data_IF_997929888931
#
_entry.id   IF_997929888931
#
_cell.length_a   1.000
_cell.length_b   1.000
_cell.length_c   1.000
_cell.angle_alpha   90.00
_cell.angle_beta   90.00
_cell.angle_gamma   90.00
#
_symmetry.space_group_name_H-M   'P 1'
#
loop_
_entity.id
_entity.type
_entity.pdbx_description
1 polymer ?
#
# COMPACT_ATOMS: atom_id res chain seq x y z
N UNK A 1 -0.17 9.69 -14.34
CA UNK A 1 0.73 8.21 -14.28
C UNK A 1 -0.18 7.28 -14.90
N UNK A 2 0.60 6.14 -15.31
CA UNK A 2 -0.17 4.97 -15.94
C UNK A 2 0.10 3.68 -15.19
N UNK A 3 -1.29 3.30 -13.87
CA UNK A 3 -1.21 2.48 -12.27
C UNK A 3 -1.03 1.36 -13.19
N UNK A 4 -1.99 0.99 -14.32
CA UNK A 4 -1.88 -0.47 -14.54
C UNK A 4 -0.32 -0.94 -14.88
N UNK A 5 0.21 -0.27 -15.91
CA UNK A 5 1.82 -0.67 -16.00
C UNK A 5 2.32 -0.18 -14.84
N UNK A 6 2.71 0.53 -14.19
CA UNK A 6 2.84 0.35 -12.81
C UNK A 6 2.83 -0.89 -11.78
N UNK A 7 1.41 -0.97 -11.64
CA UNK A 7 1.33 -2.92 -11.29
C UNK A 7 1.78 -3.96 -12.19
N UNK A 8 1.49 -3.89 -13.34
CA UNK A 8 2.23 -4.63 -13.72
C UNK A 8 3.53 -5.24 -13.57
N UNK A 9 4.34 -3.89 -13.29
CA UNK A 9 6.16 -3.93 -12.78
C UNK A 9 6.36 -4.46 -11.66
N UNK A 10 5.61 -3.92 -10.83
CA UNK A 10 5.26 -3.88 -9.24
C UNK A 10 4.97 -5.79 -9.31
N UNK A 11 4.21 -6.47 -9.82
CA UNK A 11 3.84 -7.88 -9.49
C UNK A 11 4.47 -8.95 -10.38
N UNK A 12 5.63 -8.15 -11.48
CA UNK A 12 6.76 -9.11 -11.70
C UNK A 12 8.02 -8.91 -10.88
N UNK A 13 8.10 -8.01 -9.95
CA UNK A 13 8.94 -7.69 -8.95
C UNK A 13 8.81 -8.14 -7.75
N UNK A 14 7.60 -8.39 -7.07
CA UNK A 14 6.91 -9.41 -6.49
C UNK A 14 7.30 -10.82 -6.62
N UNK A 15 6.99 -11.14 -7.99
CA UNK A 15 7.18 -12.96 -8.76
C UNK A 15 8.75 -13.29 -8.88
N UNK A 16 9.45 -12.37 -9.13
CA UNK A 16 10.60 -12.40 -9.59
C UNK A 16 11.41 -12.44 -8.04
N UNK A 17 11.04 -12.22 -7.44
CA UNK A 17 11.65 -11.61 -5.81
C UNK A 17 11.41 -12.65 -4.89
N UNK A 18 10.07 -12.90 -5.02
CA UNK A 18 9.59 -13.94 -4.27
C UNK A 18 9.12 -12.99 -3.01
N UNK A 19 8.23 -12.01 -3.32
CA UNK A 19 7.64 -11.26 -2.00
C UNK A 19 6.55 -11.92 -1.74
N UNK A 20 5.61 -12.24 -0.38
CA UNK A 20 4.95 -12.96 -0.65
C UNK A 20 4.07 -12.49 0.73
N UNK A 21 4.91 -11.58 1.89
CA UNK A 21 4.20 -11.04 2.76
C UNK A 21 4.66 -9.49 2.46
N UNK A 22 4.04 -8.89 3.92
CA UNK A 22 4.26 -7.47 4.26
C UNK A 22 4.86 -7.46 5.62
N UNK A 23 5.66 -6.55 6.13
CA UNK A 23 6.47 -5.75 5.33
C UNK A 23 7.97 -6.38 4.50
N UNK A 24 7.53 -5.88 3.76
CA UNK A 24 8.99 -5.99 2.19
C UNK A 24 9.90 -5.97 2.46
N UNK A 25 10.92 -7.72 2.33
CA UNK A 25 12.73 -6.92 2.82
C UNK A 25 12.88 -6.42 1.10
N UNK A 26 13.54 -4.94 1.57
CA UNK A 26 14.05 -4.35 0.32
C UNK A 26 15.38 -4.56 0.10
N UNK A 27 16.14 -4.93 0.98
CA UNK A 27 17.79 -5.72 0.94
C UNK A 27 17.58 -6.95 0.22
N UNK A 28 16.46 -7.57 0.44
CA UNK A 28 16.44 -9.07 -0.51
C UNK A 28 16.26 -8.69 -1.68
N UNK A 29 15.61 -7.94 -2.03
CA UNK A 29 15.12 -7.27 -3.35
C UNK A 29 16.02 -6.79 -4.32
N UNK A 30 17.27 -5.84 -3.61
CA UNK A 30 18.20 -5.26 -4.36
C UNK A 30 19.10 -6.60 -4.66
N UNK A 31 19.78 -7.16 -3.73
CA UNK A 31 20.03 -8.52 -3.82
C UNK A 31 19.79 -9.68 -4.89
N UNK A 32 18.85 -9.89 -4.92
CA UNK A 32 17.97 -10.86 -5.78
C UNK A 32 18.09 -9.95 -7.16
N UNK A 33 17.78 -8.70 -7.41
CA UNK A 33 18.53 -8.09 -8.72
C UNK A 33 19.28 -7.50 -8.95
N UNK A 34 20.68 -8.14 -8.29
CA UNK A 34 22.10 -8.19 -8.53
C UNK A 34 22.72 -6.86 -8.20
N UNK A 35 22.39 -5.95 -7.12
CA UNK A 35 22.92 -5.13 -6.69
C UNK A 35 23.58 -5.14 -5.87
N UNK A 36 25.22 -4.85 -5.30
CA UNK A 36 25.63 -4.86 -3.88
C UNK A 36 25.23 -3.29 -3.26
N UNK A 37 25.05 -4.01 -2.09
CA UNK A 37 24.91 -2.98 -0.86
C UNK A 37 26.06 -2.46 -0.14
N UNK A 38 26.04 -1.01 0.45
CA UNK A 38 26.88 -0.42 1.13
C UNK A 38 26.50 0.63 1.96
N UNK A 39 27.00 0.39 2.96
CA UNK A 39 26.37 1.88 4.03
C UNK A 39 27.33 2.72 3.70
N UNK A 40 26.74 4.02 4.08
CA UNK A 40 27.86 5.37 3.86
C UNK A 40 28.69 5.13 5.11
N UNK A 41 28.14 4.59 6.35
CA UNK A 41 29.02 4.48 7.85
C UNK A 41 30.23 3.70 7.27
N UNK A 42 30.25 3.16 6.18
CA UNK A 42 31.27 1.99 6.01
C UNK A 42 32.00 2.52 4.62
N UNK A 43 31.72 3.46 3.85
CA UNK A 43 32.62 4.41 2.96
C UNK A 43 33.93 5.13 3.90
N UNK A 44 35.17 5.16 3.10
CA UNK A 44 35.63 6.13 3.21
C UNK A 44 35.35 7.55 2.62
N UNK A 45 36.24 8.61 3.57
CA UNK A 45 35.38 9.56 3.81
C UNK A 45 35.23 10.46 2.14
N UNK A 46 35.84 10.71 1.24
CA UNK A 46 35.92 11.04 -0.15
C UNK A 46 34.92 10.37 -0.63
N UNK A 47 34.68 8.95 -0.74
CA UNK A 47 33.21 8.44 -1.57
C UNK A 47 32.13 8.89 -0.67
N UNK A 48 32.12 8.69 0.50
CA UNK A 48 30.97 9.15 1.57
C UNK A 48 30.14 10.28 1.16
N UNK A 49 31.22 11.21 0.98
CA UNK A 49 31.17 13.03 0.75
C UNK A 49 30.33 12.67 -0.63
N UNK A 50 30.84 11.99 -1.89
CA UNK A 50 30.57 11.71 -3.30
C UNK A 50 29.09 11.13 -2.84
N UNK A 51 28.71 10.02 -1.97
CA UNK A 51 27.34 9.76 -2.11
C UNK A 51 26.25 10.83 -1.49
N UNK A 52 26.87 11.25 -0.53
CA UNK A 52 26.23 12.93 0.14
C UNK A 52 26.01 13.86 -0.77
N UNK A 53 26.46 14.28 -1.83
CA UNK A 53 26.44 15.05 -2.63
C UNK A 53 24.89 14.72 -3.45
N UNK A 54 25.32 13.11 -3.71
CA UNK A 54 24.36 12.47 -4.97
C UNK A 54 22.63 12.93 -4.13
N UNK A 55 23.06 11.86 -3.20
CA UNK A 55 21.68 11.92 -2.28
C UNK A 55 22.16 11.77 -0.47
N UNK A 56 21.65 13.06 0.31
CA UNK A 56 21.65 12.82 1.63
C UNK A 56 21.05 11.15 2.41
N UNK A 57 20.03 9.95 1.46
CA UNK A 57 19.26 9.06 1.70
C UNK A 57 19.86 7.93 1.18
N UNK A 58 19.76 8.05 0.26
CA UNK A 58 20.70 6.88 -0.91
C UNK A 58 21.10 7.21 -2.27
N UNK A 59 21.67 6.60 -2.79
CA UNK A 59 22.17 6.40 -4.54
C UNK A 59 22.43 5.24 -5.10
N UNK A 60 22.47 4.74 -6.06
CA UNK A 60 22.55 3.81 -6.83
C UNK A 60 23.70 4.09 -8.02
N UNK A 61 24.68 3.81 -7.81
CA UNK A 61 25.86 4.49 -8.76
C UNK A 61 26.78 2.42 -9.06
N UNK A 62 26.24 2.35 -10.73
CA UNK A 62 26.30 1.37 -10.90
C UNK A 62 25.40 0.47 -10.93
N UNK A 63 26.50 -1.00 -10.13
CA UNK A 63 25.79 -2.28 -9.97
C UNK A 63 26.12 -2.01 -8.03
N UNK A 64 26.04 -1.10 -7.43
CA UNK A 64 25.84 -0.58 -5.86
C UNK A 64 24.77 0.22 -5.57
N UNK A 65 24.09 -0.14 -4.41
CA UNK A 65 23.15 0.97 -4.19
C UNK A 65 24.04 1.51 -2.82
N UNK A 66 24.12 2.58 -2.42
CA UNK A 66 24.45 2.70 -0.93
C UNK A 66 23.40 3.99 -0.76
N UNK A 67 23.51 3.52 0.86
CA UNK A 67 22.71 4.09 2.03
C UNK A 67 23.02 5.47 3.09
N UNK A 68 22.28 5.80 3.54
CA UNK A 68 22.55 6.58 5.07
C UNK A 68 21.74 5.35 5.97
N UNK A 69 22.51 4.74 6.94
CA UNK A 69 22.43 3.64 7.41
C UNK A 69 22.24 4.05 8.74
N UNK A 70 22.34 5.91 9.50
CA UNK A 70 21.94 6.32 10.42
C UNK A 70 20.71 6.57 10.09
N UNK A 71 19.59 6.94 9.33
CA UNK A 71 18.43 6.74 9.27
C UNK A 71 17.37 5.91 9.88
N UNK A 72 16.04 6.51 9.74
CA UNK A 72 15.36 5.55 10.21
C UNK A 72 14.52 4.45 9.73
N UNK A 73 14.37 3.24 10.35
CA UNK A 73 14.47 2.50 9.05
C UNK A 73 13.63 2.47 8.09
N UNK A 74 12.38 2.95 8.04
CA UNK A 74 11.12 3.44 7.39
C UNK A 74 11.52 4.32 6.22
N UNK A 75 12.75 4.93 6.63
CA UNK A 75 13.46 6.11 5.60
C UNK A 75 14.32 5.44 5.25
N UNK A 76 14.87 4.86 4.89
CA UNK A 76 16.14 3.34 4.54
C UNK A 76 15.24 2.75 3.72
N UNK A 77 14.00 1.73 3.84
CA UNK A 77 13.20 1.32 3.20
C UNK A 77 12.47 1.92 2.08
N UNK A 78 12.09 3.51 2.29
CA UNK A 78 11.58 4.12 0.92
C UNK A 78 12.56 4.54 0.34
N UNK A 79 13.68 4.99 0.87
CA UNK A 79 14.78 5.91 0.07
C UNK A 79 15.50 4.89 -1.26
N UNK A 80 15.78 3.47 -0.41
CA UNK A 80 16.14 1.70 -1.12
C UNK A 80 14.95 2.33 -2.31
N UNK A 81 13.85 1.71 -2.29
CA UNK A 81 12.40 1.32 -2.82
C UNK A 81 12.58 2.84 -3.97
N UNK A 82 12.93 3.63 -3.74
CA UNK A 82 12.66 4.98 -4.69
C UNK A 82 14.35 5.02 -5.22
N UNK A 83 15.11 4.44 -4.98
CA UNK A 83 16.24 4.40 -5.93
C UNK A 83 15.82 3.45 -7.24
N UNK A 84 15.12 2.22 -6.83
CA UNK A 84 14.65 0.74 -7.31
C UNK A 84 13.88 1.93 -8.14
N UNK A 85 12.94 2.47 -7.95
CA UNK A 85 11.79 2.98 -8.98
C UNK A 85 12.47 3.61 -10.05
N UNK A 86 13.53 4.64 -9.93
CA UNK A 86 14.24 5.38 -10.79
C UNK A 86 14.70 4.19 -12.08
N UNK A 87 15.33 2.83 -11.61
CA UNK A 87 15.81 1.73 -12.58
C UNK A 87 14.50 1.08 -13.19
N UNK A 88 13.84 0.82 -12.35
CA UNK A 88 12.50 0.00 -12.85
C UNK A 88 12.01 0.73 -13.90
N UNK A 89 11.28 1.82 -13.35
CA UNK A 89 10.38 2.92 -14.02
C UNK A 89 11.38 3.61 -15.11
N UNK A 90 12.75 3.33 -15.27
CA UNK A 90 13.18 3.60 -16.49
C UNK A 90 13.54 5.66 -16.22
N UNK A 91 13.23 6.43 -15.28
CA UNK A 91 12.89 7.27 -15.39
C UNK A 91 13.78 8.23 -14.42
N UNK A 92 14.16 9.63 -14.63
CA UNK A 92 14.75 10.74 -13.69
C UNK A 92 13.77 11.76 -12.69
N UNK A 93 12.94 11.31 -12.58
CA UNK A 93 11.37 12.12 -12.80
C UNK A 93 11.04 12.00 -11.05
N UNK A 94 11.58 12.33 -10.28
CA UNK A 94 11.42 12.01 -8.79
C UNK A 94 10.17 11.58 -8.63
N UNK A 95 8.86 12.00 -8.84
CA UNK A 95 7.81 12.05 -8.26
C UNK A 95 7.46 10.59 -8.90
N UNK A 96 7.41 10.11 -9.72
CA UNK A 96 7.72 9.06 -10.35
C UNK A 96 8.15 7.69 -9.00
N UNK A 97 9.65 8.22 -8.63
CA UNK A 97 10.39 6.92 -8.06
C UNK A 97 9.42 7.23 -6.45
N UNK A 98 9.16 8.20 -5.75
CA UNK A 98 8.19 8.22 -4.81
C UNK A 98 7.26 7.74 -5.06
N UNK A 99 6.21 7.71 -5.95
CA UNK A 99 4.84 6.88 -6.06
C UNK A 99 5.24 5.31 -6.55
N UNK A 100 6.75 5.07 -7.59
CA UNK A 100 6.40 3.62 -7.16
C UNK A 100 7.00 3.17 -5.95
N UNK A 101 7.52 3.77 -4.81
CA UNK A 101 7.95 3.36 -3.44
C UNK A 101 6.56 3.09 -2.96
N UNK A 102 5.81 4.69 -3.20
CA UNK A 102 4.52 3.82 -2.05
C UNK A 102 3.80 2.87 -2.45
N UNK A 103 3.49 2.09 -3.69
CA UNK A 103 3.08 1.25 -4.48
C UNK A 103 3.71 -0.26 -4.36
N UNK A 104 5.22 -0.13 -4.60
CA UNK A 104 5.41 -1.27 -3.66
C UNK A 104 5.63 -1.80 -2.92
N UNK A 105 5.42 -0.43 -1.46
CA UNK A 105 5.70 -0.85 0.30
C UNK A 105 4.54 -0.58 0.51
N UNK A 106 3.32 -0.29 0.20
CA UNK A 106 1.79 -0.78 -0.03
C UNK A 106 1.25 -0.24 -0.64
N UNK A 107 1.14 -1.60 -1.74
CA UNK A 107 0.29 -1.61 -2.52
C UNK A 107 -1.24 -1.61 -2.36
N UNK A 108 -2.25 -0.47 -2.68
CA UNK A 108 -3.69 -0.07 -2.20
C UNK A 108 -4.54 -1.27 -2.33
N UNK A 109 -4.64 -2.44 -3.31
CA UNK A 109 -5.15 -3.83 -2.82
C UNK A 109 -4.12 -4.74 -1.63
N UNK A 110 -3.52 -4.53 -1.56
CA UNK A 110 -2.79 -4.75 -0.09
C UNK A 110 -3.52 -4.28 1.11
N UNK A 111 -3.25 -3.03 1.40
CA UNK A 111 -3.88 -2.33 1.69
C UNK A 111 -5.33 -2.42 2.15
N UNK A 112 -6.14 -2.24 1.05
CA UNK A 112 -7.68 -2.69 0.97
C UNK A 112 -7.59 -4.49 1.69
N UNK A 113 -7.07 -5.46 1.51
CA UNK A 113 -7.33 -6.98 1.59
C UNK A 113 -6.59 -6.85 3.07
N UNK A 114 -5.51 -6.20 4.24
CA UNK A 114 -5.39 -6.34 5.28
C UNK A 114 -6.18 -5.48 6.01
N UNK A 115 -7.63 -5.09 5.74
CA UNK A 115 -8.38 -4.33 6.28
C UNK A 115 -8.07 -3.28 7.04
N UNK A 116 -6.64 -2.18 6.45
CA UNK A 116 -6.16 -0.99 6.81
C UNK A 116 -6.97 0.21 6.83
N UNK A 117 -7.82 0.81 7.78
CA UNK A 117 -8.32 1.98 7.62
C UNK A 117 -7.72 3.11 8.18
N UNK A 118 -7.08 3.18 8.88
CA UNK A 118 -5.74 4.14 9.67
C UNK A 118 -4.42 4.54 9.28
N UNK A 119 -4.29 5.40 9.36
CA UNK A 119 -1.94 5.58 8.65
C UNK A 119 -1.75 4.90 9.90
N UNK A 120 -1.70 4.92 10.83
CA UNK A 120 -1.26 3.75 12.08
C UNK A 120 -1.16 2.09 12.03
N UNK A 121 -2.71 2.08 11.12
CA UNK A 121 -2.20 0.53 10.84
C UNK A 121 -1.61 0.06 9.38
N UNK A 122 -1.97 0.97 8.38
CA UNK A 122 -0.42 1.38 7.57
C UNK A 122 0.86 1.02 7.97
N UNK A 123 0.94 1.95 9.18
CA UNK A 123 2.36 2.17 9.65
C UNK A 123 2.89 0.73 9.95
N UNK A 124 1.85 0.36 10.75
CA UNK A 124 2.47 -0.97 11.55
C UNK A 124 2.56 -2.17 10.36
N UNK A 125 1.36 -2.15 9.85
CA UNK A 125 1.26 -3.41 8.44
C UNK A 125 2.31 -3.47 7.67
N UNK A 126 2.69 -2.31 7.31
CA UNK A 126 3.70 -1.85 5.96
C UNK A 126 5.00 -1.61 6.35
N UNK A 127 5.44 -0.95 7.30
CA UNK A 127 6.42 -0.63 7.98
C UNK A 127 7.13 0.82 7.26
N UNK A 128 5.84 1.60 6.75
CA UNK A 128 5.73 2.60 6.37
C UNK A 128 6.18 3.83 7.32
N UNK A 129 6.61 4.81 6.98
CA UNK A 129 6.78 6.04 8.27
C UNK A 129 5.44 6.57 8.24
N UNK A 130 4.75 7.32 9.36
CA UNK A 130 3.31 7.89 9.37
C UNK A 130 3.20 9.05 8.37
N UNK A 131 4.50 9.81 7.78
CA UNK A 131 3.97 10.78 6.87
C UNK A 131 3.49 9.83 5.58
N UNK A 132 4.45 8.89 5.13
CA UNK A 132 3.89 7.72 3.90
C UNK A 132 2.78 7.30 4.07
N UNK A 133 2.36 6.61 5.03
CA UNK A 133 1.43 6.10 5.51
C UNK A 133 0.29 6.71 5.38
N UNK A 134 0.10 8.30 5.80
CA UNK A 134 -0.98 9.10 5.78
C UNK A 134 -1.01 9.22 4.02
N UNK A 135 -0.17 9.71 3.22
CA UNK A 135 -0.49 9.69 1.71
C UNK A 135 -0.50 8.43 1.58
N UNK A 136 -0.03 7.02 1.50
CA UNK A 136 -0.89 5.92 1.30
C UNK A 136 -2.44 5.66 1.07
N UNK A 137 -2.95 6.52 2.59
CA UNK A 137 -4.35 6.20 3.00
C UNK A 137 -5.07 7.37 2.17
N UNK A 138 -4.51 8.08 2.25
CA UNK A 138 -4.96 9.18 0.77
C UNK A 138 -5.63 8.84 -0.38
N UNK A 139 -4.32 7.98 -0.93
CA UNK A 139 -4.33 7.09 -2.22
C UNK A 139 -5.07 6.34 -2.35
N UNK A 140 -4.92 5.47 -1.38
CA UNK A 140 -6.50 4.73 -1.17
C UNK A 140 -7.47 4.85 -1.61
N UNK A 141 -7.67 5.80 -0.65
CA UNK A 141 -9.22 6.19 -0.35
C UNK A 141 -9.52 6.86 -1.72
N UNK A 142 -9.05 7.60 -2.85
CA UNK A 142 -9.65 7.68 -4.20
C UNK A 142 -9.43 6.41 -4.79
N UNK A 143 -8.28 5.57 -4.67
CA UNK A 143 -8.66 4.21 -5.71
C UNK A 143 -9.51 3.28 -4.75
N UNK A 144 -10.05 3.59 -3.73
CA UNK A 144 -11.45 3.15 -3.16
C UNK A 144 -12.71 3.34 -4.23
N UNK A 145 -12.63 4.92 -3.74
CA UNK A 145 -13.90 5.57 -4.70
C UNK A 145 -13.61 5.20 -6.37
N UNK A 146 -12.58 4.92 -6.92
CA UNK A 146 -12.50 4.86 -8.62
C UNK A 146 -13.38 3.11 -8.36
N UNK A 147 -12.69 2.40 -7.75
CA UNK A 147 -13.34 1.21 -8.18
C UNK A 147 -14.69 0.96 -7.66
N UNK A 148 -15.19 1.53 -6.25
CA UNK A 148 -16.56 2.00 -6.10
C UNK A 148 -17.08 2.20 -7.15
N UNK A 149 -16.90 3.04 -7.89
CA UNK A 149 -17.52 4.01 -8.73
C UNK A 149 -17.21 3.73 -10.45
N UNK A 150 -16.97 3.52 -10.70
CA UNK A 150 -15.76 3.55 -12.00
C UNK A 150 -16.08 1.93 -12.79
N UNK A 151 -14.91 1.12 -12.14
CA UNK A 151 -14.53 -0.60 -12.75
C UNK A 151 -15.18 -1.27 -12.13
N UNK A 152 -15.82 -0.69 -11.24
CA UNK A 152 -16.57 -2.28 -9.75
C UNK A 152 -15.21 -3.04 -9.65
N UNK A 153 -14.42 -3.16 -10.38
CA UNK A 153 -12.95 -4.19 -9.52
C UNK A 153 -11.53 -3.74 -9.39
N UNK A 154 -10.53 -3.75 -8.49
CA UNK A 154 -9.21 -3.89 -8.76
C UNK A 154 -9.12 -4.09 -10.60
N UNK A 155 -8.06 -3.64 -11.00
CA UNK A 155 -7.15 -4.07 -12.57
C UNK A 155 -6.34 -5.27 -12.42
N UNK A 156 -6.22 -6.04 -13.86
CA UNK A 156 -5.49 -7.30 -13.88
C UNK A 156 -4.58 -7.39 -13.25
N UNK A 157 -3.24 -6.58 -13.19
CA UNK A 157 -1.73 -6.83 -12.20
C UNK A 157 -2.43 -6.66 -10.92
N UNK A 158 -3.03 -5.67 -10.44
CA UNK A 158 -3.90 -5.65 -8.64
C UNK A 158 -4.37 -6.92 -8.43
N UNK A 159 -5.30 -7.55 -9.29
CA UNK A 159 -6.03 -8.82 -8.96
C UNK A 159 -4.82 -9.87 -8.82
N UNK A 160 -3.49 -9.96 -9.54
CA UNK A 160 -2.76 -10.61 -9.50
C UNK A 160 -1.71 -10.83 -8.00
N UNK A 161 -1.52 -9.27 -8.01
CA UNK A 161 -1.24 -9.38 -6.83
C UNK A 161 -1.70 -10.09 -5.54
N UNK A 162 -2.68 -9.53 -5.23
CA UNK A 162 -4.12 -10.27 -4.47
C UNK A 162 -3.65 -11.55 -4.55
N UNK A 163 -4.01 -12.15 -5.29
CA UNK A 163 -3.85 -13.56 -5.50
C UNK A 163 -2.19 -14.37 -5.35
N UNK A 164 -1.61 -13.46 -5.57
CA UNK A 164 0.36 -14.00 -4.98
C UNK A 164 0.08 -13.41 -3.65
N UNK A 165 -0.26 -12.98 -3.22
CA UNK A 165 -0.26 -12.08 -1.86
C UNK A 165 -1.45 -12.97 -0.47
N UNK A 166 -2.35 -13.92 -1.53
CA UNK A 166 -3.56 -14.02 -0.29
C UNK A 166 -4.33 -15.21 -0.46
N UNK A 167 -3.73 -15.57 -1.80
CA UNK A 167 -4.04 -17.42 -2.16
C UNK A 167 -3.73 -18.47 -0.87
N UNK A 168 -2.98 -18.93 0.08
CA UNK A 168 -2.42 -19.82 1.00
C UNK A 168 -3.40 -19.43 1.78
N UNK A 169 -4.15 -18.55 2.35
CA UNK A 169 -4.81 -18.11 3.60
C UNK A 169 -6.35 -18.61 3.56
N UNK A 170 -6.17 -19.86 2.17
CA UNK A 170 -7.76 -20.72 2.26
C UNK A 170 -7.90 -22.12 2.84
N UNK A 171 -7.03 -22.58 3.42
CA UNK A 171 -6.69 -23.98 4.20
C UNK A 171 -7.10 -23.62 5.79
N UNK A 172 -7.56 -22.69 6.16
CA UNK A 172 -7.97 -22.02 7.59
C UNK A 172 -9.40 -21.66 7.59
N UNK A 173 -10.01 -22.62 8.31
CA UNK A 173 -11.90 -22.02 8.00
C UNK A 173 -11.70 -20.40 8.35
N UNK A 174 -12.45 -19.77 6.72
CA UNK A 174 -12.62 -18.39 6.92
C UNK A 174 -13.41 -18.04 7.68
N UNK A 175 -13.34 -16.86 8.45
CA UNK A 175 -13.84 -16.69 9.29
C UNK A 175 -14.76 -15.73 7.97
N UNK A 176 -15.89 -16.50 8.09
CA UNK A 176 -17.28 -15.88 6.92
C UNK A 176 -17.00 -14.40 6.46
N UNK A 177 -16.72 -14.30 5.17
CA UNK A 177 -17.11 -13.18 4.46
C UNK A 177 -18.59 -12.88 4.44
N UNK A 178 -19.08 -11.98 5.40
CA UNK A 178 -21.02 -12.54 4.73
C UNK A 178 -21.63 -12.13 3.85
N UNK A 179 -20.56 -11.59 1.96
CA UNK A 179 -20.91 -10.97 1.77
C UNK A 179 -20.79 -11.36 0.03
N UNK A 180 -21.07 -12.48 0.00
CA UNK A 180 -21.76 -13.29 -1.82
C UNK A 180 -22.08 -14.55 -0.89
N UNK A 181 -23.71 -14.92 -0.82
CA UNK A 181 -24.06 -15.65 -1.44
C UNK A 181 -25.49 -14.88 -1.43
N UNK A 182 -25.89 -14.87 -2.52
CA UNK A 182 -26.94 -14.22 -3.38
C UNK A 182 -28.63 -15.07 -3.58
N UNK A 183 -28.13 -16.03 -1.96
CA UNK A 183 -29.79 -16.13 -1.80
C UNK A 183 -29.81 -16.09 -0.52
N UNK A 184 -29.21 -15.72 0.91
CA UNK A 184 -29.66 -14.79 2.38
C UNK A 184 -29.93 -13.98 2.34
N UNK A 185 -30.90 -13.54 2.40
CA UNK A 185 -31.29 -11.99 2.92
C UNK A 185 -30.44 -11.62 4.50
N UNK A 186 -29.36 -10.91 4.62
CA UNK A 186 -28.75 -10.48 5.20
C UNK A 186 -29.40 -9.22 5.87
N UNK A 187 -29.88 -9.49 6.95
CA UNK A 187 -30.21 -8.39 7.77
C UNK A 187 -29.55 -7.81 9.15
N UNK A 188 -28.51 -6.85 8.40
CA UNK A 188 -27.63 -6.10 9.74
C UNK A 188 -28.13 -5.99 11.11
N UNK A 189 -27.64 -6.17 12.19
CA UNK A 189 -28.62 -6.14 13.16
C UNK A 189 -28.49 -4.14 13.39
N UNK A 190 -29.40 -3.83 14.29
CA UNK A 190 -29.42 -2.65 14.66
C UNK A 190 -28.29 -1.73 14.99
N UNK A 191 -26.79 -2.32 16.17
CA UNK A 191 -26.04 -1.01 15.98
C UNK A 191 -25.58 -1.43 14.47
N UNK A 192 -25.37 -2.21 13.81
CA UNK A 192 -24.42 -2.07 12.44
C UNK A 192 -25.05 -0.97 11.49
N UNK A 193 -26.48 -1.16 11.34
CA UNK A 193 -27.23 -0.07 10.98
C UNK A 193 -27.06 1.40 11.38
N UNK A 194 -26.66 1.81 12.23
CA UNK A 194 -27.07 2.72 13.19
C UNK A 194 -25.69 3.50 12.94
N UNK A 195 -24.42 2.55 12.84
CA UNK A 195 -22.97 2.97 12.27
C UNK A 195 -22.73 3.28 10.76
N UNK A 196 -23.14 2.70 10.10
CA UNK A 196 -23.54 2.69 8.85
C UNK A 196 -24.08 4.11 8.37
N UNK A 197 -25.26 4.46 9.13
CA UNK A 197 -25.96 5.55 9.15
C UNK A 197 -24.93 6.76 9.32
N UNK A 198 -24.39 6.54 10.75
CA UNK A 198 -23.20 7.63 11.19
C UNK A 198 -22.13 8.19 9.96
N UNK A 199 -21.47 6.70 9.54
CA UNK A 199 -20.47 6.85 8.31
C UNK A 199 -21.12 7.67 7.24
N UNK A 200 -22.10 7.32 6.88
CA UNK A 200 -22.74 8.31 5.54
C UNK A 200 -22.53 9.13 5.83
N UNK A 201 -23.45 9.67 7.12
CA UNK A 201 -23.60 11.38 7.55
C UNK A 201 -21.93 11.97 7.58
N UNK A 202 -21.55 10.89 8.38
CA UNK A 202 -20.13 11.92 8.53
C UNK A 202 -19.14 11.80 7.37
N UNK A 203 -19.25 11.44 6.06
CA UNK A 203 -19.12 11.50 4.66
C UNK A 203 -19.52 12.15 4.02
N UNK A 204 -20.74 12.93 4.14
CA UNK A 204 -22.08 13.92 3.73
C UNK A 204 -22.51 13.27 2.33
N UNK A 205 -22.41 12.06 2.66
CA UNK A 205 -23.28 11.07 1.79
C UNK A 205 -25.01 10.70 1.55
N UNK A 206 -25.51 10.51 0.25
CA UNK A 206 -26.95 10.38 0.86
C UNK A 206 -27.37 9.22 1.38
N UNK A 207 -28.11 9.27 2.37
CA UNK A 207 -28.96 8.04 2.92
C UNK A 207 -30.16 7.44 2.53
N UNK A 208 -30.19 5.97 2.21
CA UNK A 208 -31.05 5.62 1.76
C UNK A 208 -32.86 6.01 2.33
N UNK A 209 -33.45 5.92 1.72
CA UNK A 209 -34.96 5.87 2.36
C UNK A 209 -35.09 4.86 3.72
N UNK A 210 -35.11 3.79 3.31
CA UNK A 210 -34.93 3.44 4.78
C UNK A 210 -34.11 3.81 6.16
N UNK A 211 -32.31 3.94 5.62
CA UNK A 211 -31.87 4.28 6.44
C UNK A 211 -32.00 5.74 7.72
N UNK A 212 -33.12 6.32 6.38
CA UNK A 212 -33.74 7.84 6.93
C UNK A 212 -34.98 7.30 7.54
N UNK A 213 -35.62 6.27 7.45
CA UNK A 213 -36.75 5.77 8.32
C UNK A 213 -36.19 5.90 9.15
N UNK A 214 -35.20 4.74 9.65
CA UNK A 214 -34.32 4.09 10.76
C UNK A 214 -33.57 5.09 11.89
N UNK A 215 -33.00 5.71 11.22
CA UNK A 215 -32.70 7.50 11.83
C UNK A 215 -33.97 7.84 12.86
N UNK A 216 -34.63 8.45 11.94
CA UNK A 216 -35.88 9.06 12.84
C UNK A 216 -36.42 8.51 13.78
N UNK A 217 -36.94 6.93 13.60
CA UNK A 217 -37.05 6.18 14.54
C UNK A 217 -35.66 6.28 15.93
N UNK A 218 -34.74 6.29 15.65
CA UNK A 218 -33.82 6.64 16.81
C UNK A 218 -33.24 7.48 17.60
N UNK A 219 -33.83 8.70 16.76
CA UNK A 219 -33.33 10.47 17.28
C UNK A 219 -34.86 10.15 18.02
N UNK A 220 -36.21 9.56 17.58
CA UNK A 220 -37.66 9.28 18.79
C UNK A 220 -37.63 8.99 19.76
N UNK A 221 -36.30 7.99 19.85
CA UNK A 221 -35.93 7.24 20.93
C UNK A 221 -34.73 7.51 22.03
N UNK A 222 -34.97 8.75 21.49
CA UNK A 222 -34.42 9.91 22.70
C UNK A 222 -34.82 11.23 23.76
#
# INVERSE_FOLDING_TARGET
MDYVKLYEIIFKIYTDCGVTAFPIDCFDIVRRRGYQIKKYSELAQKKREACLCLSPDSCIVKDTLYYQDQNTAERIRFSIMHELGHVFLQTSVEEMADTFSSHILAPRIAIHKSRCHTAQQIHDTFALSYTASNKALLDYKVWYENIAHTTRMPSPPEKQLELLLFSEKNNTPAAEDPFTDDNIIYTPDPITIYQDIQRALMAGLPLTEEYKRLLNQYRNMK
#
